data_IF_597908319230
#
_entry.id   IF_597908319230
#
_cell.length_a   1.000
_cell.length_b   1.000
_cell.length_c   1.000
_cell.angle_alpha   90.00
_cell.angle_beta   90.00
_cell.angle_gamma   90.00
#
_symmetry.space_group_name_H-M   'P 1'
#
loop_
_entity.id
_entity.type
_entity.pdbx_description
1 polymer ?
#
# COMPACT_ATOMS: atom_id res chain seq x y z
N UNK A 1 15.54 -7.54 4.01
CA UNK A 1 15.67 -6.24 2.77
C UNK A 1 17.10 -6.34 2.05
N UNK A 2 18.56 -5.57 2.91
CA UNK A 2 19.40 -5.26 2.19
C UNK A 2 20.23 -6.26 1.29
N UNK A 3 19.88 -7.97 0.97
CA UNK A 3 20.12 -8.75 0.02
C UNK A 3 19.10 -8.70 -1.01
N UNK A 4 18.19 -8.47 -0.76
CA UNK A 4 16.85 -8.34 -2.09
C UNK A 4 17.08 -6.48 -2.87
N UNK A 5 17.87 -5.84 -2.15
CA UNK A 5 18.01 -4.29 -2.63
C UNK A 5 19.62 -5.01 -3.42
N UNK A 6 20.21 -5.88 -2.98
CA UNK A 6 21.27 -6.28 -3.71
C UNK A 6 21.49 -6.95 -4.87
N UNK A 7 20.51 -7.85 -4.89
CA UNK A 7 19.74 -8.95 -6.23
C UNK A 7 18.95 -7.85 -7.08
N UNK A 8 18.20 -6.90 -6.65
CA UNK A 8 17.79 -5.76 -7.62
C UNK A 8 18.21 -5.13 -8.60
N UNK A 9 19.55 -4.24 -7.51
CA UNK A 9 20.66 -3.58 -7.76
C UNK A 9 21.56 -4.12 -9.30
N UNK A 10 21.73 -6.00 -8.94
CA UNK A 10 22.88 -6.16 -9.86
C UNK A 10 21.33 -6.49 -10.98
N UNK A 11 20.49 -6.29 -11.15
CA UNK A 11 19.52 -6.48 -12.57
C UNK A 11 18.90 -5.54 -13.11
N UNK A 12 18.61 -4.83 -11.94
CA UNK A 12 18.06 -3.21 -12.67
C UNK A 12 18.79 -2.29 -12.63
N UNK A 13 18.65 -0.85 -13.95
CA UNK A 13 19.46 0.04 -13.79
C UNK A 13 19.45 0.70 -12.42
N UNK A 14 20.58 1.08 -12.27
CA UNK A 14 20.86 2.06 -10.72
C UNK A 14 19.88 3.18 -10.68
N UNK A 15 19.19 3.66 -12.26
CA UNK A 15 17.69 4.89 -12.22
C UNK A 15 16.59 4.41 -11.82
N UNK A 16 16.54 3.24 -11.40
CA UNK A 16 14.98 2.74 -11.14
C UNK A 16 14.96 2.91 -9.68
N UNK A 17 13.54 3.44 -9.77
CA UNK A 17 12.96 3.68 -7.93
C UNK A 17 12.90 2.89 -7.58
N UNK A 18 13.46 2.34 -6.04
CA UNK A 18 13.18 1.32 -4.87
C UNK A 18 12.01 1.66 -3.87
N UNK A 19 11.17 1.27 -3.89
CA UNK A 19 10.33 1.71 -2.37
C UNK A 19 10.15 0.07 -1.61
N UNK A 20 9.28 0.49 -0.44
CA UNK A 20 8.57 -0.63 0.23
C UNK A 20 7.16 -0.12 1.00
N UNK A 21 6.40 -0.93 0.74
CA UNK A 21 5.32 -0.51 1.18
C UNK A 21 5.05 -1.72 2.65
N UNK A 22 4.13 -0.86 3.32
CA UNK A 22 4.60 -1.26 4.82
C UNK A 22 2.93 -0.74 5.50
N UNK A 23 1.42 -1.62 6.34
CA UNK A 23 0.70 -0.82 6.92
C UNK A 23 0.84 0.45 8.00
N UNK A 24 -0.25 1.08 7.74
CA UNK A 24 0.17 2.19 8.90
C UNK A 24 0.25 1.87 10.86
N UNK A 25 1.23 1.10 10.76
CA UNK A 25 1.67 0.23 11.76
C UNK A 25 2.80 0.67 12.48
N UNK A 26 3.45 1.51 13.51
CA UNK A 26 4.83 1.67 13.73
C UNK A 26 6.14 0.99 13.81
N UNK A 27 5.43 -0.78 14.45
CA UNK A 27 6.53 -1.88 14.12
C UNK A 27 6.33 -2.27 12.71
N UNK A 28 5.39 -1.95 11.62
CA UNK A 28 5.82 -2.58 10.06
C UNK A 28 6.79 -1.84 9.73
N UNK A 29 6.47 -0.18 9.51
CA UNK A 29 7.44 0.82 9.33
C UNK A 29 8.70 0.65 9.56
N UNK A 30 8.72 0.50 10.90
CA UNK A 30 10.42 0.44 11.60
C UNK A 30 11.22 -1.09 11.15
N UNK A 31 10.57 -2.19 10.87
CA UNK A 31 10.68 -3.10 10.05
C UNK A 31 10.81 -3.75 8.54
N UNK A 32 9.76 -2.93 7.98
CA UNK A 32 9.61 -3.13 6.66
C UNK A 32 10.71 -3.13 6.00
N UNK A 33 11.27 -1.97 6.30
CA UNK A 33 12.46 -1.10 5.40
C UNK A 33 13.63 -0.91 5.84
N UNK A 34 14.58 -0.40 4.68
CA UNK A 34 16.16 0.03 5.30
C UNK A 34 16.48 1.33 4.59
N UNK A 35 17.17 2.31 5.03
CA UNK A 35 17.58 4.14 4.72
C UNK A 35 17.77 3.84 3.19
N UNK A 36 18.71 3.12 2.82
CA UNK A 36 18.45 3.06 0.69
C UNK A 36 16.87 3.06 0.23
N UNK A 37 16.14 2.81 0.56
CA UNK A 37 14.87 2.84 0.05
C UNK A 37 13.87 3.54 0.47
N UNK A 38 12.99 4.27 -0.51
CA UNK A 38 11.67 4.95 -0.50
C UNK A 38 10.80 4.03 0.65
N UNK A 39 9.98 4.64 1.47
CA UNK A 39 8.87 4.23 2.50
C UNK A 39 8.38 4.81 1.71
N UNK A 40 7.01 3.56 1.37
CA UNK A 40 5.40 4.03 1.59
C UNK A 40 4.47 3.18 2.63
N UNK A 41 3.14 3.93 2.70
CA UNK A 41 2.36 3.07 3.06
C UNK A 41 0.82 2.34 2.27
N UNK A 42 0.59 1.70 3.10
CA UNK A 42 -0.80 0.92 2.70
C UNK A 42 -2.05 1.03 3.58
N UNK A 43 -3.24 1.53 3.36
CA UNK A 43 -4.13 1.79 4.17
C UNK A 43 -6.11 2.11 3.21
N UNK A 44 -6.71 1.33 3.49
CA UNK A 44 -8.20 1.42 3.00
C UNK A 44 -9.13 2.67 3.48
N UNK A 45 -10.17 2.90 3.23
CA UNK A 45 -11.50 3.57 3.77
C UNK A 45 -11.34 3.47 5.17
N UNK A 46 -11.74 4.70 5.81
CA UNK A 46 -11.98 4.29 6.97
C UNK A 46 -11.06 4.90 8.01
N UNK A 47 -9.83 4.57 7.36
CA UNK A 47 -8.40 5.28 8.10
C UNK A 47 -8.10 6.76 7.75
N UNK A 48 -8.18 7.62 8.94
CA UNK A 48 -7.58 8.81 9.02
C UNK A 48 -6.37 9.21 7.90
N UNK A 49 -6.54 9.95 7.09
CA UNK A 49 -5.65 10.03 6.33
C UNK A 49 -4.48 11.23 6.49
N UNK A 50 -4.89 11.95 7.67
CA UNK A 50 -3.83 12.94 7.97
C UNK A 50 -2.89 12.06 8.74
N UNK A 51 -3.88 11.33 9.86
CA UNK A 51 -2.59 10.79 10.60
C UNK A 51 -1.87 9.35 9.93
N UNK A 52 -2.47 8.55 8.85
CA UNK A 52 -2.05 8.05 8.06
C UNK A 52 -0.45 8.65 7.20
N UNK A 53 -0.64 9.23 6.51
CA UNK A 53 0.10 10.07 5.94
C UNK A 53 1.45 10.57 7.15
N UNK A 54 1.15 11.34 8.05
CA UNK A 54 1.74 11.75 9.37
C UNK A 54 2.88 10.86 9.87
N UNK A 55 2.32 9.51 9.71
CA UNK A 55 2.93 8.16 10.01
C UNK A 55 4.13 8.00 9.03
N UNK A 56 3.64 7.99 7.70
CA UNK A 56 4.73 8.30 6.48
C UNK A 56 5.71 9.17 6.88
N UNK A 57 5.43 10.22 7.08
CA UNK A 57 6.14 11.31 6.75
C UNK A 57 7.37 11.26 8.19
N UNK A 58 7.09 10.33 9.03
CA UNK A 58 7.40 9.84 10.34
C UNK A 58 8.73 9.68 10.01
N UNK A 59 8.71 8.02 8.86
CA UNK A 59 9.75 7.10 8.64
C UNK A 59 10.24 7.89 7.13
N UNK A 60 9.58 8.62 6.60
CA UNK A 60 10.34 9.16 5.13
C UNK A 60 9.93 10.62 5.06
N UNK A 61 11.17 11.54 5.94
CA UNK A 61 11.11 12.57 6.40
C UNK A 61 10.78 13.81 5.17
N UNK A 62 11.22 13.19 3.38
CA UNK A 62 10.84 14.11 2.64
C UNK A 62 10.63 12.94 1.57
N UNK A 63 10.05 13.59 0.67
CA UNK A 63 9.47 13.34 -0.58
C UNK A 63 7.97 12.78 -0.62
N UNK A 64 7.18 12.61 -1.41
CA UNK A 64 5.92 12.57 -2.09
C UNK A 64 5.20 11.31 -0.80
N UNK A 65 3.74 12.15 -0.54
CA UNK A 65 2.71 10.64 -0.16
C UNK A 65 2.67 10.02 -0.92
N UNK A 66 2.72 8.26 -0.10
CA UNK A 66 2.10 7.63 -1.59
C UNK A 66 1.14 6.62 -0.28
N UNK A 67 -0.04 6.04 -1.02
CA UNK A 67 -0.50 5.16 -0.44
C UNK A 67 -0.50 4.13 -1.66
N UNK A 68 0.26 3.14 -1.17
CA UNK A 68 0.92 1.87 -2.68
C UNK A 68 -0.43 0.71 -2.93
N UNK A 69 -1.46 0.81 -1.63
CA UNK A 69 -2.14 0.06 -1.93
C UNK A 69 -3.48 0.67 -0.92
N UNK A 70 -4.43 1.35 -1.99
CA UNK A 70 -5.42 1.71 -1.27
C UNK A 70 -6.77 0.78 -1.42
N UNK A 71 -6.97 0.20 -0.49
CA UNK A 71 -8.66 -1.15 -0.53
C UNK A 71 -9.74 -0.40 -1.13
N UNK A 72 -10.13 -1.17 -2.50
CA UNK A 72 -11.45 -0.81 -2.60
C UNK A 72 -12.39 -1.81 -2.65
N UNK A 73 -12.38 -2.59 -1.68
CA UNK A 73 -12.45 -3.98 -1.33
C UNK A 73 -11.94 -4.89 -0.36
N UNK A 74 -12.45 -6.29 -0.40
CA UNK A 74 -11.83 -6.84 0.36
C UNK A 74 -11.86 -8.62 -0.03
N UNK A 75 -10.97 -9.30 -0.20
CA UNK A 75 -11.07 -11.08 -0.51
C UNK A 75 -11.50 -11.77 0.03
N UNK A 76 -12.31 -12.72 -0.08
CA UNK A 76 -13.20 -13.43 0.64
C UNK A 76 -12.17 -14.60 1.20
N UNK A 77 -13.34 -15.71 2.21
CA UNK A 77 -12.05 -16.65 2.66
C UNK A 77 -13.55 -17.66 2.48
N UNK A 78 -13.56 -19.07 2.49
CA UNK A 78 -14.48 -20.07 2.26
C UNK A 78 -15.37 -19.96 2.95
N UNK A 79 -16.29 -20.09 3.35
CA UNK A 79 -17.34 -20.38 4.27
C UNK A 79 -18.25 -19.13 5.20
N UNK A 80 -17.16 -17.97 4.99
CA UNK A 80 -17.58 -16.22 5.43
C UNK A 80 -18.55 -15.72 4.08
N UNK A 81 -18.78 -14.81 4.74
CA UNK A 81 -20.00 -13.96 4.01
C UNK A 81 -18.87 -13.00 2.49
N UNK A 82 -19.64 -12.46 1.87
CA UNK A 82 -18.70 -12.04 0.47
C UNK A 82 -18.57 -10.08 1.13
N UNK A 83 -17.45 -10.13 0.81
CA UNK A 83 -17.10 -8.33 1.50
C UNK A 83 -17.44 -7.70 0.22
N UNK A 84 -18.34 -7.17 0.87
CA UNK A 84 -18.54 -5.69 -0.65
C UNK A 84 -18.43 -4.47 0.11
N UNK A 85 -18.08 -3.15 0.21
CA UNK A 85 -17.80 -2.17 0.33
C UNK A 85 -18.92 -0.97 -0.67
N UNK A 86 -19.18 -0.33 -0.01
CA UNK A 86 -19.87 1.21 -0.49
C UNK A 86 -18.71 1.59 -1.24
N UNK A 87 -19.26 1.59 -2.90
CA UNK A 87 -18.51 2.83 -3.86
C UNK A 87 -18.41 4.10 -3.18
N UNK A 88 -19.99 4.58 -2.98
CA UNK A 88 -19.39 6.19 -2.09
C UNK A 88 -18.48 6.46 -1.29
N UNK A 89 -18.28 5.22 -0.17
CA UNK A 89 -17.68 5.51 0.79
C UNK A 89 -16.31 5.10 0.37
N UNK A 90 -15.52 4.08 -0.95
CA UNK A 90 -14.59 4.28 -1.29
C UNK A 90 -14.17 5.68 -1.94
N UNK A 91 -15.35 5.84 -2.73
CA UNK A 91 -14.99 7.37 -3.68
C UNK A 91 -14.58 8.45 -2.30
N UNK A 92 -15.62 8.76 -1.07
CA UNK A 92 -15.21 10.00 -0.32
C UNK A 92 -13.68 9.89 0.06
N UNK A 93 -12.97 8.70 0.37
CA UNK A 93 -11.48 8.71 1.14
C UNK A 93 -10.63 9.31 0.12
N UNK A 94 -10.88 8.07 -1.34
CA UNK A 94 -10.28 8.45 -2.31
C UNK A 94 -9.78 9.69 -2.52
N UNK A 95 -10.86 10.92 -2.65
CA UNK A 95 -11.15 12.23 -2.65
C UNK A 95 -9.81 12.78 -1.80
N UNK A 96 -10.00 12.60 -0.57
CA UNK A 96 -9.22 12.88 0.79
C UNK A 96 -7.87 12.97 0.42
N UNK A 97 -7.58 11.14 -0.01
CA UNK A 97 -6.20 11.42 -0.38
C UNK A 97 -5.51 12.06 -1.24
N UNK A 98 -6.39 11.89 -2.60
CA UNK A 98 -6.03 12.45 -3.74
C UNK A 98 -5.77 14.24 -3.66
N UNK A 99 -6.60 15.18 -2.54
CA UNK A 99 -6.63 15.88 -1.99
C UNK A 99 -5.56 16.53 -0.97
N UNK A 100 -5.14 15.61 -0.78
CA UNK A 100 -3.91 15.86 0.52
C UNK A 100 -2.71 15.63 -0.23
N UNK A 101 -2.19 17.66 -0.63
CA UNK A 101 -0.90 17.89 -1.31
C UNK A 101 -0.43 16.82 -2.01
N UNK A 102 -0.93 16.46 -3.74
CA UNK A 102 -0.92 15.76 -4.47
C UNK A 102 -0.30 14.46 -4.08
N UNK A 103 -1.03 13.54 -3.12
CA UNK A 103 -0.34 12.21 -3.16
C UNK A 103 -0.77 11.40 -3.79
N UNK A 104 0.75 10.68 -4.52
CA UNK A 104 0.28 9.39 -5.35
C UNK A 104 -0.61 7.95 -4.50
N UNK A 105 -1.68 7.70 -5.29
CA UNK A 105 -2.51 6.36 -4.52
C UNK A 105 -2.49 5.46 -6.32
N UNK A 106 -2.07 4.37 -5.49
CA UNK A 106 -2.84 2.86 -6.38
C UNK A 106 -4.04 2.28 -5.48
N UNK A 107 -5.04 2.08 -6.75
CA UNK A 107 -6.14 1.54 -6.47
C UNK A 107 -6.11 -0.35 -5.86
N UNK A 108 -6.04 -0.63 -4.84
CA UNK A 108 -6.12 -2.00 -5.01
C UNK A 108 -7.63 -3.10 -4.44
N UNK A 109 -8.34 -4.08 -4.97
CA UNK A 109 -7.84 -4.10 -6.95
C UNK A 109 -9.41 -3.09 -7.36
N UNK A 110 -8.09 -2.31 -8.91
CA UNK A 110 -8.84 -1.66 -9.73
C UNK A 110 -9.66 -3.10 -10.34
N UNK A 111 -9.52 -3.99 -10.60
CA UNK A 111 -9.62 -5.57 -11.31
C UNK A 111 -8.81 -6.39 -10.13
N UNK A 112 -10.36 -7.27 -9.96
CA UNK A 112 -9.43 -8.76 -9.18
C UNK A 112 -8.90 -9.60 -9.64
N UNK A 113 -9.95 -10.05 -10.83
CA UNK A 113 -9.76 -10.97 -11.58
C UNK A 113 -10.47 -12.56 -11.21
N UNK A 114 -9.67 -13.39 -11.41
CA UNK A 114 -9.98 -14.89 -10.78
C UNK A 114 -9.37 -15.50 -10.73
N UNK A 115 -8.80 -16.24 -9.40
CA UNK A 115 -7.75 -17.26 -8.55
C UNK A 115 -8.38 -18.66 -9.53
N UNK A 116 -7.73 -19.21 -10.37
CA UNK A 116 -7.76 -20.51 -10.76
C UNK A 116 -7.50 -21.70 -10.53
N UNK A 117 -7.71 -22.77 -11.11
CA UNK A 117 -7.42 -24.24 -10.30
C UNK A 117 -6.48 -23.94 -8.83
N UNK A 118 -5.45 -23.89 -8.49
CA UNK A 118 -5.14 -24.13 -7.22
C UNK A 118 -4.21 -23.11 -7.02
N UNK A 119 -4.31 -21.42 -7.20
CA UNK A 119 -3.50 -20.42 -7.50
C UNK A 119 -4.09 -19.53 -6.40
N UNK A 120 -5.20 -20.01 -5.46
CA UNK A 120 -5.62 -19.51 -4.48
C UNK A 120 -5.05 -19.67 -3.29
N UNK A 121 -4.75 -18.15 -2.25
CA UNK A 121 -3.80 -18.30 -1.08
C UNK A 121 -4.76 -19.42 0.12
N UNK A 122 -4.12 -19.33 1.52
CA UNK A 122 -5.06 -19.62 2.79
C UNK A 122 -4.25 -18.64 3.93
N UNK A 123 -5.36 -18.02 4.73
CA UNK A 123 -4.64 -16.79 6.02
C UNK A 123 -5.64 -17.04 6.83
#
# INVERSE_FOLDING_TARGET
MLAMEQMLRKYLSQKVFLYTTDPIIDQALQCGSISSLYRTVDFGAGHDVNKSFALQRKYQPKGPYVNSEYYTGWFDNWGEGHHAERPEYIAHYLDQILSFENASVNLYLFEGGSNRNFMNGGS
#
